data_IF_828599839386
#
_entry.id   IF_828599839386
#
_cell.length_a   1.000
_cell.length_b   1.000
_cell.length_c   1.000
_cell.angle_alpha   90.00
_cell.angle_beta   90.00
_cell.angle_gamma   90.00
#
_symmetry.space_group_name_H-M   'P 1'
#
loop_
_entity.id
_entity.type
_entity.pdbx_description
1 polymer ?
#
# COMPACT_ATOMS: atom_id res chain seq x y z
N UNK A 1 13.27 39.99 -4.11
CA UNK A 1 13.45 38.62 -4.01
C UNK A 1 12.81 38.10 -5.46
N UNK A 2 14.22 36.93 -5.83
CA UNK A 2 13.60 36.21 -6.91
C UNK A 2 12.43 35.22 -7.03
N UNK A 3 11.34 35.45 -8.22
CA UNK A 3 10.20 34.12 -7.88
C UNK A 3 11.01 32.30 -7.72
N UNK A 4 10.50 31.65 -7.01
CA UNK A 4 11.39 30.43 -6.94
C UNK A 4 10.55 29.75 -8.04
N UNK A 5 11.79 28.78 -8.80
CA UNK A 5 11.57 28.00 -9.87
C UNK A 5 12.20 27.06 -9.54
N UNK A 6 11.67 25.89 -10.18
CA UNK A 6 11.78 24.75 -10.13
C UNK A 6 13.31 24.33 -9.60
N UNK A 7 14.09 24.56 -9.75
CA UNK A 7 15.84 24.11 -9.54
C UNK A 7 15.97 24.50 -7.84
N UNK A 8 15.42 25.31 -7.26
CA UNK A 8 15.24 25.90 -6.06
C UNK A 8 14.57 24.95 -5.10
N UNK A 9 13.36 24.70 -5.79
CA UNK A 9 12.22 23.94 -4.89
C UNK A 9 12.93 22.11 -4.97
N UNK A 10 13.56 21.68 -5.98
CA UNK A 10 14.00 20.36 -6.34
C UNK A 10 15.24 20.35 -5.01
N UNK A 11 16.28 21.92 -4.93
CA UNK A 11 16.85 21.44 -4.01
C UNK A 11 16.93 21.84 -2.41
N UNK A 12 15.26 22.01 -2.26
CA UNK A 12 14.63 21.92 -0.72
C UNK A 12 14.42 20.56 -0.97
N UNK A 13 13.38 19.58 -1.53
CA UNK A 13 13.38 18.73 -1.52
C UNK A 13 14.21 17.40 -1.53
N UNK A 14 15.68 17.63 -2.13
CA UNK A 14 16.68 17.05 -1.97
C UNK A 14 17.75 17.07 -0.25
N UNK A 15 16.87 18.36 -0.15
CA UNK A 15 18.10 18.40 1.74
C UNK A 15 16.76 17.60 2.50
N UNK A 16 15.83 17.75 1.63
CA UNK A 16 14.76 17.28 3.19
C UNK A 16 14.92 15.59 3.25
N UNK A 17 15.10 14.87 2.09
CA UNK A 17 16.02 13.99 1.55
C UNK A 17 16.82 13.59 2.00
N UNK A 18 17.88 13.69 2.29
CA UNK A 18 19.21 14.00 3.05
C UNK A 18 19.11 14.13 4.46
N UNK A 19 18.46 14.70 5.07
CA UNK A 19 17.82 14.93 6.29
C UNK A 19 17.19 13.66 7.16
N UNK A 20 16.70 12.81 6.14
CA UNK A 20 15.46 11.86 6.31
C UNK A 20 16.49 10.36 6.61
N UNK A 21 17.29 10.48 5.18
CA UNK A 21 18.79 9.10 5.18
C UNK A 21 19.12 9.37 6.13
N UNK A 22 20.02 10.88 6.44
CA UNK A 22 20.76 10.63 7.86
C UNK A 22 20.02 10.43 9.11
N UNK A 23 18.91 10.78 9.30
CA UNK A 23 18.20 10.36 10.48
C UNK A 23 17.89 8.56 10.76
N UNK A 24 17.38 8.09 8.87
CA UNK A 24 17.77 6.77 9.13
C UNK A 24 19.39 6.19 9.76
N UNK A 25 20.12 7.04 9.10
CA UNK A 25 21.54 6.44 9.29
C UNK A 25 22.31 6.46 11.19
N UNK A 26 21.67 7.55 11.82
CA UNK A 26 21.66 7.59 13.51
C UNK A 26 20.86 6.79 14.13
N UNK A 27 20.07 6.39 13.95
CA UNK A 27 18.77 5.38 14.40
C UNK A 27 18.88 3.81 14.40
N UNK A 28 19.79 3.53 12.78
CA UNK A 28 19.70 2.09 12.22
C UNK A 28 21.23 1.23 13.15
N UNK A 29 21.25 -0.07 12.73
CA UNK A 29 22.33 -0.79 12.53
C UNK A 29 23.63 -0.27 11.90
N UNK A 30 24.83 0.33 12.64
CA UNK A 30 26.19 0.74 12.08
C UNK A 30 25.94 -0.10 10.74
N UNK A 31 25.75 -0.97 10.28
CA UNK A 31 26.19 -2.21 8.72
C UNK A 31 24.82 -1.58 8.35
N UNK A 32 23.67 -1.17 8.61
CA UNK A 32 22.60 -1.54 7.50
C UNK A 32 22.58 -0.23 6.50
N UNK A 33 23.13 -0.51 5.09
CA UNK A 33 22.58 0.60 4.30
C UNK A 33 21.00 0.67 3.56
N UNK A 34 20.78 1.76 3.08
CA UNK A 34 19.48 1.75 3.10
C UNK A 34 19.42 2.38 1.43
N UNK A 35 18.63 1.90 0.66
CA UNK A 35 18.73 2.47 -0.55
C UNK A 35 16.86 3.27 -0.55
N UNK A 36 17.22 4.81 -1.36
CA UNK A 36 16.11 5.63 -1.26
C UNK A 36 15.12 5.08 -3.15
N UNK A 37 13.96 4.25 -2.51
CA UNK A 37 13.34 4.07 -3.80
C UNK A 37 12.50 5.15 -4.18
N UNK A 38 11.99 6.07 -3.46
CA UNK A 38 11.14 7.57 -4.01
C UNK A 38 11.23 8.44 -3.21
N UNK A 39 10.99 9.16 -3.01
CA UNK A 39 9.83 10.60 -2.17
C UNK A 39 9.01 10.96 -2.77
N UNK A 40 8.09 11.62 -2.00
CA UNK A 40 6.76 12.45 -2.61
C UNK A 40 6.67 13.91 -1.53
N UNK A 41 6.74 14.71 -1.90
CA UNK A 41 6.93 16.35 -1.19
C UNK A 41 4.98 16.18 -1.24
N UNK A 42 4.86 16.08 0.35
CA UNK A 42 3.35 16.10 1.07
C UNK A 42 2.91 17.72 1.67
N UNK A 43 3.48 18.59 1.91
CA UNK A 43 3.13 19.61 2.44
C UNK A 43 4.53 20.90 1.81
N UNK A 44 4.10 22.05 1.32
CA UNK A 44 5.20 22.87 1.60
C UNK A 44 4.69 24.30 2.50
N UNK A 45 5.90 25.11 2.79
CA UNK A 45 5.38 26.48 3.64
C UNK A 45 6.45 27.57 2.80
N UNK A 46 6.31 28.33 3.12
CA UNK A 46 6.45 30.03 2.52
C UNK A 46 6.78 30.79 3.83
N UNK A 47 7.55 31.52 4.12
CA UNK A 47 7.33 32.28 5.86
C UNK A 47 6.06 32.03 6.65
N UNK A 48 6.60 30.28 6.65
CA UNK A 48 5.49 29.55 7.47
C UNK A 48 4.00 29.54 7.11
N UNK A 49 3.48 29.99 5.90
CA UNK A 49 2.24 29.83 5.54
C UNK A 49 2.26 28.73 4.85
N UNK A 50 1.45 27.75 4.91
CA UNK A 50 1.29 26.43 4.04
C UNK A 50 0.47 27.27 2.55
N UNK A 51 1.11 26.04 1.82
CA UNK A 51 0.77 26.44 0.05
C UNK A 51 0.86 24.83 0.05
N UNK A 52 0.24 25.15 -2.00
CA UNK A 52 0.12 23.52 -2.52
C UNK A 52 1.61 23.55 -3.33
N UNK A 53 2.16 24.69 -3.34
CA UNK A 53 3.28 24.71 -4.45
C UNK A 53 4.24 26.04 -3.96
N UNK A 54 5.11 26.05 -4.25
CA UNK A 54 6.18 27.43 -4.20
C UNK A 54 6.38 27.78 -5.23
N UNK A 55 6.47 26.93 -6.57
CA UNK A 55 6.31 27.49 -7.51
C UNK A 55 6.04 29.06 -8.39
N UNK A 56 6.97 29.93 -8.89
CA UNK A 56 6.40 31.79 -8.72
C UNK A 56 6.15 32.51 -7.91
N UNK A 57 6.35 31.51 -6.64
CA UNK A 57 5.90 32.24 -5.49
C UNK A 57 7.40 33.27 -4.87
N UNK A 58 7.52 34.26 -4.18
CA UNK A 58 8.53 34.63 -3.49
C UNK A 58 8.80 35.10 -2.00
N UNK A 59 9.65 34.53 -1.61
CA UNK A 59 9.91 34.66 0.40
C UNK A 59 10.83 34.51 0.70
N UNK A 60 11.29 34.41 2.19
CA UNK A 60 12.40 34.13 2.29
C UNK A 60 12.94 32.80 3.68
N UNK A 61 11.49 32.38 3.99
CA UNK A 61 11.75 30.89 4.49
C UNK A 61 11.14 29.91 3.78
N UNK A 62 11.84 29.11 3.70
CA UNK A 62 11.08 27.42 2.76
C UNK A 62 11.32 26.71 3.51
N UNK A 63 9.99 25.59 3.86
CA UNK A 63 10.18 24.58 4.55
C UNK A 63 9.01 23.51 3.08
N UNK A 64 9.72 22.21 3.51
CA UNK A 64 9.40 21.14 2.96
C UNK A 64 9.12 20.16 3.23
N UNK A 65 7.94 19.19 3.89
CA UNK A 65 7.65 17.94 4.39
C UNK A 65 7.46 17.27 3.49
N UNK A 66 8.53 16.19 3.36
CA UNK A 66 8.21 14.44 2.06
C UNK A 66 7.85 13.65 2.77
N UNK A 67 7.53 12.73 2.27
CA UNK A 67 7.30 10.79 2.89
C UNK A 67 8.91 10.65 1.54
N UNK A 68 9.96 10.20 2.05
CA UNK A 68 10.85 9.40 1.65
C UNK A 68 11.20 7.74 1.92
N UNK A 69 10.85 7.04 1.31
CA UNK A 69 11.07 5.39 1.18
C UNK A 69 12.02 4.94 1.00
N UNK A 70 12.59 4.53 1.62
CA UNK A 70 13.97 3.64 1.50
C UNK A 70 14.11 2.06 1.91
N UNK A 71 14.58 1.46 1.44
CA UNK A 71 14.35 -0.06 1.62
C UNK A 71 15.88 -0.67 1.85
N UNK A 72 16.33 -1.34 2.30
CA UNK A 72 17.90 -2.10 2.84
C UNK A 72 18.36 -2.39 1.47
N UNK A 73 19.49 -2.23 0.97
CA UNK A 73 20.21 -2.21 0.15
C UNK A 73 20.48 -3.87 -0.61
N UNK A 74 20.53 -4.49 0.22
CA UNK A 74 20.65 -6.11 -0.13
C UNK A 74 19.04 -6.37 -0.37
N UNK A 75 17.50 -6.37 -0.43
CA UNK A 75 16.57 -6.32 -0.91
C UNK A 75 16.47 -5.62 -2.26
N UNK A 76 17.40 -4.61 -2.27
CA UNK A 76 17.44 -3.77 -3.81
C UNK A 76 18.19 -4.65 -4.78
N UNK A 77 19.29 -4.98 -4.27
CA UNK A 77 20.20 -5.74 -4.80
C UNK A 77 19.70 -7.13 -5.39
N UNK A 78 18.86 -7.40 -4.24
CA UNK A 78 18.22 -9.00 -4.51
C UNK A 78 17.21 -9.33 -5.67
N UNK A 79 16.68 -7.44 -6.06
CA UNK A 79 15.71 -7.35 -6.94
C UNK A 79 16.43 -7.57 -8.34
N UNK A 80 17.48 -6.60 -8.82
CA UNK A 80 18.33 -5.94 -9.47
C UNK A 80 18.78 -7.47 -9.80
N UNK A 81 19.44 -7.98 -8.89
CA UNK A 81 19.82 -9.56 -9.55
C UNK A 81 19.00 -10.80 -10.13
N UNK A 82 17.61 -10.90 -9.41
CA UNK A 82 16.71 -11.42 -10.40
C UNK A 82 16.26 -10.67 -11.97
N UNK A 83 15.96 -9.54 -11.85
CA UNK A 83 15.78 -9.00 -13.15
C UNK A 83 16.63 -9.36 -14.42
N UNK A 84 18.42 -9.31 -13.56
CA UNK A 84 19.84 -9.43 -14.47
C UNK A 84 19.81 -10.85 -15.06
N UNK A 85 19.32 -11.68 -14.21
CA UNK A 85 19.38 -13.54 -14.33
C UNK A 85 17.90 -13.12 -14.95
N UNK A 86 16.93 -12.94 -15.16
CA UNK A 86 15.87 -12.87 -16.32
C UNK A 86 15.94 -12.15 -17.46
N UNK A 87 17.58 -11.38 -17.98
CA UNK A 87 18.14 -11.01 -19.20
C UNK A 87 16.97 -9.45 -19.56
N UNK A 88 16.90 -8.87 -18.08
CA UNK A 88 16.22 -7.54 -18.08
C UNK A 88 16.68 -6.56 -17.19
N UNK A 89 16.94 -5.35 -17.88
CA UNK A 89 17.64 -4.35 -17.43
C UNK A 89 16.78 -2.79 -16.82
N UNK A 90 16.72 -3.31 -14.84
CA UNK A 90 15.76 -2.12 -14.52
C UNK A 90 15.72 -0.56 -14.58
N UNK A 91 14.92 0.23 -15.64
CA UNK A 91 15.11 1.59 -15.58
C UNK A 91 14.87 2.16 -14.89
N UNK A 92 13.44 1.76 -13.81
CA UNK A 92 13.08 2.19 -12.78
C UNK A 92 12.59 1.70 -11.68
N UNK A 93 12.68 2.22 -10.27
CA UNK A 93 12.28 1.42 -9.36
C UNK A 93 11.48 2.51 -8.52
N UNK A 94 9.97 1.81 -7.86
CA UNK A 94 8.90 2.22 -7.30
C UNK A 94 8.33 1.41 -6.34
N UNK A 95 7.53 2.04 -5.16
CA UNK A 95 6.86 1.55 -4.27
C UNK A 95 5.21 0.86 -5.18
N UNK A 96 4.94 -0.17 -4.80
CA UNK A 96 3.67 -0.69 -5.10
C UNK A 96 2.58 0.14 -4.88
N UNK A 97 2.29 0.94 -3.58
CA UNK A 97 1.09 1.29 -3.22
C UNK A 97 1.44 2.82 -3.94
N UNK A 98 2.34 3.16 -4.59
CA UNK A 98 2.56 4.63 -5.73
C UNK A 98 2.08 4.33 -6.75
N UNK A 99 2.26 2.88 -7.55
CA UNK A 99 1.81 2.37 -8.64
C UNK A 99 0.76 2.63 -8.72
N UNK A 100 0.44 1.34 -7.84
CA UNK A 100 -1.28 0.91 -7.83
C UNK A 100 -1.97 2.19 -8.10
N UNK A 101 -2.08 3.16 -6.74
CA UNK A 101 -2.58 4.81 -6.73
C UNK A 101 -2.39 5.62 -8.08
N UNK A 102 -1.54 5.17 -8.85
CA UNK A 102 -1.53 5.62 -10.29
C UNK A 102 -1.77 5.48 -11.44
N UNK A 103 -2.32 3.95 -10.71
CA UNK A 103 -2.84 3.06 -11.96
C UNK A 103 -4.18 3.25 -12.19
N UNK A 104 -4.57 2.95 -10.45
CA UNK A 104 -6.21 2.93 -10.37
C UNK A 104 -7.35 4.42 -10.16
N UNK A 105 -6.78 5.03 -9.96
CA UNK A 105 -7.20 6.56 -9.34
C UNK A 105 -6.48 7.86 -10.17
N UNK A 106 -7.66 8.18 -11.12
CA UNK A 106 -7.59 9.37 -12.03
C UNK A 106 -6.45 10.44 -11.21
N UNK A 107 -5.86 11.29 -11.78
CA UNK A 107 -5.29 12.60 -11.34
C UNK A 107 -6.10 13.89 -10.44
N UNK A 108 -7.65 13.86 -11.28
CA UNK A 108 -8.51 14.56 -10.85
C UNK A 108 -9.25 14.14 -9.53
N UNK A 109 -9.10 12.78 -9.10
CA UNK A 109 -9.82 12.52 -8.45
C UNK A 109 -8.66 12.35 -6.86
N UNK A 110 -7.57 12.61 -6.93
CA UNK A 110 -6.47 12.81 -6.03
C UNK A 110 -6.45 13.74 -4.99
N UNK A 111 -7.38 15.00 -5.83
CA UNK A 111 -7.62 16.15 -5.06
C UNK A 111 -8.62 15.52 -4.01
N UNK A 112 -9.84 14.93 -4.17
CA UNK A 112 -9.64 14.53 -2.55
C UNK A 112 -9.07 13.75 -2.31
N UNK A 113 -9.66 13.82 -0.18
CA UNK A 113 -9.38 12.68 0.24
C UNK A 113 -9.63 11.18 0.28
N UNK A 114 -8.56 10.19 -0.48
CA UNK A 114 -8.94 9.06 -0.80
C UNK A 114 -8.26 7.81 -0.57
N UNK A 115 -8.35 6.78 -0.15
CA UNK A 115 -7.54 5.51 0.21
C UNK A 115 -7.68 4.67 -0.72
N UNK A 116 -6.34 4.40 -0.88
CA UNK A 116 -6.52 3.04 -2.44
C UNK A 116 -6.14 2.15 -1.08
N UNK A 117 -6.76 1.11 -1.38
CA UNK A 117 -6.46 -0.70 -0.59
C UNK A 117 -6.10 -1.68 -1.38
N UNK A 118 -4.88 -1.82 -1.86
CA UNK A 118 -4.94 -3.39 -2.53
C UNK A 118 -4.62 -4.61 -1.83
N UNK A 119 -5.65 -5.42 -1.62
CA UNK A 119 -5.82 -6.59 -0.75
C UNK A 119 -5.07 -7.60 -1.68
N UNK A 120 -3.75 -8.17 -1.32
CA UNK A 120 -3.38 -9.53 -2.48
C UNK A 120 -3.48 -11.28 -1.28
N UNK A 121 -2.61 -11.21 -1.64
CA UNK A 121 -2.42 -12.75 -0.79
C UNK A 121 -2.30 -12.44 0.57
N UNK A 122 -1.12 -12.06 0.91
CA UNK A 122 -0.51 -12.11 2.69
C UNK A 122 -0.58 -10.46 2.86
N UNK A 123 -0.68 -9.68 2.08
CA UNK A 123 -0.38 -8.48 2.82
C UNK A 123 -1.69 -7.61 2.15
N UNK A 124 -2.28 -6.17 2.58
CA UNK A 124 -2.59 -5.09 2.31
C UNK A 124 -2.46 -3.86 2.24
N UNK A 125 -1.84 -3.48 0.65
CA UNK A 125 -0.96 -2.52 0.56
C UNK A 125 -2.39 -0.92 0.42
N UNK A 126 -1.82 -0.09 1.28
CA UNK A 126 -2.62 1.09 1.52
C UNK A 126 -1.66 2.47 1.12
N UNK A 127 -2.38 3.19 0.19
CA UNK A 127 -1.71 4.38 -0.06
C UNK A 127 -3.21 5.44 0.38
N UNK A 128 -2.56 6.57 0.45
CA UNK A 128 -3.66 7.79 1.12
C UNK A 128 -3.44 8.76 0.27
N UNK A 129 -4.21 9.41 -0.32
CA UNK A 129 -4.67 11.11 -1.14
C UNK A 129 -4.89 11.92 -0.83
N UNK A 130 -4.42 13.25 -0.99
CA UNK A 130 -5.37 14.28 -0.25
C UNK A 130 -5.03 15.96 -1.19
N UNK A 131 -5.39 16.43 -1.86
CA UNK A 131 -5.11 17.46 -2.52
C UNK A 131 -4.39 17.30 -3.68
N UNK A 132 -4.03 16.44 -4.37
CA UNK A 132 -3.63 16.39 -5.19
C UNK A 132 -2.39 15.40 -4.87
N UNK A 133 -2.22 15.10 -3.32
CA UNK A 133 -0.74 14.86 -3.29
C UNK A 133 -1.00 13.31 -2.35
N UNK A 134 0.17 12.54 -2.12
CA UNK A 134 0.13 11.32 -1.12
C UNK A 134 0.34 11.93 -0.06
N UNK A 135 -0.48 11.36 0.78
CA UNK A 135 -0.44 12.03 2.21
C UNK A 135 0.72 10.94 3.19
N UNK A 136 0.54 9.57 2.82
CA UNK A 136 1.09 8.46 3.18
C UNK A 136 0.85 6.94 2.75
N UNK A 137 1.99 6.44 2.95
CA UNK A 137 1.43 4.46 2.96
C UNK A 137 1.53 3.98 4.07
N UNK A 138 0.84 2.79 4.31
CA UNK A 138 0.92 1.51 5.09
C UNK A 138 1.05 0.28 4.36
N UNK A 139 0.64 -0.18 5.36
CA UNK A 139 0.17 -1.92 5.27
C UNK A 139 -0.50 -2.58 6.46
N UNK A 140 -0.61 -3.60 5.96
CA UNK A 140 -1.67 -4.36 6.98
C UNK A 140 -1.20 -6.06 6.29
N UNK A 141 -0.28 -6.93 7.81
CA UNK A 141 -0.11 -7.96 7.07
C UNK A 141 -1.40 -8.91 7.31
N UNK A 142 -2.10 -8.44 6.85
CA UNK A 142 -3.59 -9.20 6.68
C UNK A 142 -4.13 -9.05 5.29
N UNK A 143 -4.57 -10.64 4.29
CA UNK A 143 -5.34 -10.06 3.37
C UNK A 143 -6.05 -11.27 2.86
N UNK A 144 -5.81 -11.86 1.93
CA UNK A 144 -6.13 -13.21 1.32
C UNK A 144 -6.43 -14.63 2.03
N UNK A 145 -5.04 -14.64 2.44
CA UNK A 145 -4.84 -15.69 2.82
C UNK A 145 -5.87 -15.91 4.65
N UNK A 146 -6.02 -15.13 5.20
CA UNK A 146 -6.02 -14.89 6.13
C UNK A 146 -7.94 -15.90 6.31
N UNK A 147 -8.65 -15.75 5.04
CA UNK A 147 -9.86 -15.65 4.54
C UNK A 147 -9.13 -17.35 3.91
N UNK A 148 -8.33 -17.50 3.44
CA UNK A 148 -8.17 -19.12 2.98
C UNK A 148 -7.86 -19.99 4.28
N UNK A 149 -7.23 -19.68 4.94
CA UNK A 149 -6.99 -20.32 6.75
C UNK A 149 -8.05 -20.58 7.14
N UNK A 150 -9.12 -19.51 6.93
CA UNK A 150 -10.36 -19.62 8.29
C UNK A 150 -11.48 -20.84 7.30
N UNK A 151 -10.95 -21.14 5.95
CA UNK A 151 -11.99 -22.25 5.12
C UNK A 151 -11.16 -23.12 5.68
N UNK A 152 -9.87 -23.83 5.98
CA UNK A 152 -8.74 -24.49 5.40
C UNK A 152 -9.38 -25.43 7.23
N UNK A 153 -9.59 -24.42 8.20
CA UNK A 153 -9.71 -24.75 9.59
C UNK A 153 -11.04 -24.90 9.80
N UNK A 154 -12.20 -24.30 9.37
CA UNK A 154 -13.44 -24.63 9.01
C UNK A 154 -14.10 -25.72 8.35
N UNK A 155 -13.29 -26.17 6.74
CA UNK A 155 -13.97 -26.97 6.77
C UNK A 155 -13.36 -28.38 6.55
N UNK A 156 -11.87 -28.17 7.37
CA UNK A 156 -10.79 -29.52 7.43
C UNK A 156 -10.21 -29.81 6.01
N UNK A 157 -9.85 -28.85 5.40
CA UNK A 157 -9.47 -28.75 3.85
C UNK A 157 -7.75 -28.67 3.49
N UNK A 158 -7.14 -28.71 2.86
CA UNK A 158 -5.52 -28.10 2.56
C UNK A 158 -5.93 -26.80 1.95
N UNK A 159 -4.37 -26.21 1.94
CA UNK A 159 -4.87 -24.74 1.72
C UNK A 159 -5.23 -24.28 0.10
N UNK A 160 -4.43 -25.49 -0.73
CA UNK A 160 -4.97 -25.43 -2.19
C UNK A 160 -6.70 -25.43 -2.43
N UNK A 161 -7.51 -26.50 -1.71
CA UNK A 161 -8.55 -26.85 -1.58
C UNK A 161 -9.46 -24.97 -1.19
N UNK A 162 -8.81 -25.07 -0.27
CA UNK A 162 -9.43 -23.59 0.51
C UNK A 162 -9.68 -22.36 -0.47
N UNK A 163 -8.29 -22.07 -1.26
CA UNK A 163 -8.13 -21.25 -2.02
C UNK A 163 -9.07 -21.40 -3.27
N UNK A 164 -9.44 -22.84 -3.93
CA UNK A 164 -10.23 -22.91 -4.64
C UNK A 164 -11.92 -22.67 -4.56
N UNK A 165 -12.10 -23.42 -3.16
CA UNK A 165 -13.33 -23.00 -2.58
C UNK A 165 -13.36 -20.98 -2.53
N UNK A 166 -12.91 -20.76 -2.28
CA UNK A 166 -12.60 -19.09 -1.72
C UNK A 166 -13.25 -18.69 -3.15
N UNK A 167 -12.29 -18.76 -4.49
CA UNK A 167 -12.62 -18.73 -5.59
C UNK A 167 -13.75 -18.67 -6.22
N UNK A 168 -14.41 -19.85 -5.76
CA UNK A 168 -15.94 -20.66 -6.12
C UNK A 168 -17.10 -19.63 -5.30
N UNK A 169 -16.73 -19.05 -4.01
CA UNK A 169 -17.74 -18.15 -3.26
C UNK A 169 -18.71 -17.23 -3.85
N UNK A 170 -18.44 -16.62 -4.48
CA UNK A 170 -18.77 -15.48 -5.36
C UNK A 170 -19.23 -15.81 -7.16
N UNK A 171 -18.94 -16.78 -6.90
CA UNK A 171 -19.50 -17.50 -8.52
C UNK A 171 -20.63 -18.67 -8.12
N UNK A 172 -21.10 -19.67 -7.07
CA UNK A 172 -21.44 -20.73 -6.96
C UNK A 172 -22.60 -20.50 -6.14
N UNK A 173 -24.15 -21.29 -6.49
CA UNK A 173 -24.81 -20.82 -4.85
C UNK A 173 -24.37 -21.62 -4.32
N UNK A 174 -23.60 -22.82 -4.27
CA UNK A 174 -23.01 -23.87 -3.65
C UNK A 174 -21.51 -24.49 -3.64
N UNK A 175 -20.56 -24.76 -2.94
CA UNK A 175 -19.19 -25.19 -3.18
C UNK A 175 -19.02 -26.73 -2.48
N UNK A 176 -18.83 -27.64 -3.81
CA UNK A 176 -18.31 -28.81 -3.25
C UNK A 176 -17.12 -29.38 -3.02
N UNK A 177 -16.33 -29.73 -2.40
CA UNK A 177 -15.22 -29.79 -2.21
C UNK A 177 -14.49 -31.72 -1.27
N UNK A 178 -13.71 -32.25 -1.30
CA UNK A 178 -13.72 -33.41 -0.45
C UNK A 178 -12.30 -32.93 0.95
N UNK A 179 -12.69 -33.24 2.05
CA UNK A 179 -12.23 -32.88 3.20
C UNK A 179 -11.28 -33.68 3.28
N UNK A 180 -9.90 -33.53 4.44
CA UNK A 180 -8.93 -34.32 4.79
C UNK A 180 -9.11 -35.71 4.92
N UNK A 181 -10.35 -36.22 5.14
CA UNK A 181 -10.59 -37.14 5.38
C UNK A 181 -11.05 -38.29 4.47
N UNK A 182 -11.52 -37.48 3.58
CA UNK A 182 -11.64 -38.05 1.37
C UNK A 182 -13.23 -37.95 1.77
N UNK A 183 -13.86 -37.35 2.74
CA UNK A 183 -15.21 -37.65 2.63
C UNK A 183 -16.00 -36.36 1.48
N UNK A 184 -16.44 -36.15 0.71
CA UNK A 184 -17.28 -35.43 -0.45
C UNK A 184 -18.00 -34.62 0.48
N UNK A 185 -18.09 -33.43 0.53
CA UNK A 185 -19.24 -32.46 1.25
C UNK A 185 -19.59 -31.42 0.15
N UNK A 186 -21.00 -30.72 0.19
CA UNK A 186 -21.56 -29.81 -0.83
C UNK A 186 -22.07 -28.74 0.50
N UNK A 187 -21.40 -27.53 0.17
CA UNK A 187 -22.01 -26.49 1.10
C UNK A 187 -22.90 -25.40 0.62
N UNK A 188 -24.07 -24.91 0.75
CA UNK A 188 -24.24 -23.70 0.70
C UNK A 188 -22.97 -22.46 0.50
N UNK A 189 -23.41 -21.81 -0.38
CA UNK A 189 -22.26 -20.34 -0.30
C UNK A 189 -22.68 -19.52 0.72
N UNK A 190 -23.85 -19.31 1.38
CA UNK A 190 -24.36 -18.37 2.54
C UNK A 190 -23.72 -18.86 4.09
N UNK A 191 -23.57 -20.36 3.82
CA UNK A 191 -23.48 -20.73 5.21
C UNK A 191 -21.60 -20.73 4.96
N UNK A 192 -20.69 -20.67 3.97
CA UNK A 192 -19.91 -20.48 3.94
C UNK A 192 -19.54 -19.24 4.31
N UNK A 193 -19.94 -18.54 3.72
CA UNK A 193 -19.88 -16.61 3.93
C UNK A 193 -20.18 -16.76 5.38
N UNK A 194 -21.29 -16.84 6.12
CA UNK A 194 -21.57 -16.74 8.00
C UNK A 194 -20.21 -17.27 8.76
N UNK A 195 -19.46 -18.36 8.42
CA UNK A 195 -18.39 -18.55 8.49
C UNK A 195 -16.91 -17.71 8.26
N UNK A 196 -17.18 -17.31 7.62
CA UNK A 196 -15.91 -16.30 6.91
C UNK A 196 -16.26 -14.67 7.37
N UNK A 197 -17.57 -14.26 8.13
CA UNK A 197 -18.01 -12.93 8.77
C UNK A 197 -16.82 -12.71 9.83
N UNK A 198 -16.97 -13.23 10.89
CA UNK A 198 -15.58 -12.82 11.42
C UNK A 198 -13.94 -12.59 10.73
N UNK A 199 -13.57 -13.36 10.19
CA UNK A 199 -12.02 -13.20 9.62
C UNK A 199 -12.32 -11.40 8.82
N UNK A 200 -13.37 -11.15 7.39
CA UNK A 200 -13.73 -10.75 6.93
C UNK A 200 -13.69 -9.03 7.68
N UNK A 201 -14.81 -8.88 8.95
CA UNK A 201 -14.74 -8.03 9.93
C UNK A 201 -13.35 -7.73 10.38
N UNK A 202 -12.30 -9.15 10.86
CA UNK A 202 -11.25 -8.68 11.24
C UNK A 202 -10.30 -7.90 9.98
N UNK A 203 -9.85 -8.51 8.80
CA UNK A 203 -9.39 -7.83 8.00
C UNK A 203 -10.12 -6.08 7.93
N UNK A 204 -11.27 -6.17 7.22
CA UNK A 204 -11.92 -4.63 7.21
C UNK A 204 -11.06 -3.51 8.45
N UNK A 205 -11.26 -4.34 10.07
CA UNK A 205 -10.95 -3.72 10.99
C UNK A 205 -9.82 -3.20 10.85
N UNK A 206 -8.66 -3.67 10.83
CA UNK A 206 -7.40 -3.55 10.44
C UNK A 206 -6.73 -3.11 9.36
N UNK A 207 -7.43 -3.00 8.32
CA UNK A 207 -7.57 -1.85 6.89
C UNK A 207 -7.98 -0.82 7.55
N UNK A 208 -8.99 -0.40 7.94
CA UNK A 208 -9.82 0.97 8.52
C UNK A 208 -8.38 1.82 9.79
N UNK A 209 -8.00 0.84 10.43
CA UNK A 209 -7.49 1.43 11.43
C UNK A 209 -6.20 1.95 10.78
N UNK A 210 -5.89 1.21 10.32
CA UNK A 210 -4.40 1.35 9.21
C UNK A 210 -4.42 3.25 8.34
N UNK A 211 -5.94 3.23 7.93
CA UNK A 211 -5.89 3.89 6.56
C UNK A 211 -5.95 5.16 7.69
N UNK A 212 -7.00 5.10 8.92
CA UNK A 212 -7.35 5.92 9.86
C UNK A 212 -6.06 6.57 10.79
N UNK A 213 -4.88 5.76 11.19
CA UNK A 213 -3.73 6.28 11.32
C UNK A 213 -3.20 6.91 10.55
N UNK A 214 -2.84 6.88 9.47
CA UNK A 214 -2.32 7.88 7.97
C UNK A 214 -3.26 8.45 7.75
N UNK A 215 -4.13 8.60 7.66
CA UNK A 215 -5.08 9.98 7.09
C UNK A 215 -5.01 11.11 7.98
N UNK A 216 -5.21 10.48 9.84
CA UNK A 216 -5.48 11.11 10.43
C UNK A 216 -6.82 11.04 10.83
N UNK A 217 -7.46 10.47 10.24
CA UNK A 217 -9.46 9.88 10.20
C UNK A 217 -9.97 8.82 9.47
N UNK A 218 -10.99 9.11 8.91
CA UNK A 218 -11.66 8.50 7.89
C UNK A 218 -11.35 8.74 6.83
N UNK A 219 -10.90 8.83 5.26
CA UNK A 219 -11.35 9.51 4.02
C UNK A 219 -12.49 9.49 3.70
N UNK A 220 -12.75 10.60 2.57
CA UNK A 220 -13.78 10.54 1.55
C UNK A 220 -14.08 9.58 1.28
N UNK A 221 -13.16 8.34 0.24
CA UNK A 221 -13.74 7.15 -0.06
C UNK A 221 -12.59 6.02 0.37
N UNK A 222 -12.98 5.09 -0.20
CA UNK A 222 -11.93 3.76 -0.15
C UNK A 222 -12.47 3.03 -1.37
N UNK A 223 -11.05 3.35 -2.14
CA UNK A 223 -10.85 2.15 -3.44
C UNK A 223 -9.87 0.69 -3.17
N UNK A 224 -10.86 -0.16 -2.88
CA UNK A 224 -10.17 -1.31 -3.28
C UNK A 224 -9.63 -2.04 -4.64
N UNK A 225 -8.54 -2.79 -4.65
CA UNK A 225 -7.52 -3.39 -5.69
C UNK A 225 -7.58 -4.58 -4.98
N UNK A 226 -6.69 -5.22 -6.10
CA UNK A 226 -6.53 -6.65 -5.70
C UNK A 226 -7.22 -7.94 -5.61
N UNK A 227 -6.71 -9.00 -5.58
CA UNK A 227 -7.36 -10.29 -5.80
C UNK A 227 -8.45 -10.26 -4.74
N UNK A 228 -7.72 -9.41 -2.92
CA UNK A 228 -9.02 -9.80 -2.09
C UNK A 228 -10.27 -8.73 -2.38
N UNK A 229 -9.91 -7.97 -3.34
CA UNK A 229 -10.84 -6.86 -3.27
C UNK A 229 -12.31 -7.50 -4.14
N UNK A 230 -12.09 -8.94 -5.01
CA UNK A 230 -13.24 -9.70 -5.59
C UNK A 230 -13.50 -10.40 -3.92
N UNK A 231 -13.67 -10.84 -3.26
CA UNK A 231 -14.21 -10.91 -1.84
C UNK A 231 -15.82 -10.82 -1.87
N UNK A 232 -16.49 -11.55 -1.63
CA UNK A 232 -18.34 -10.76 -1.80
C UNK A 232 -18.41 -10.21 -0.84
#
# INVERSE_FOLDING_TARGET
PEALGHERIHQLEATAVANAEQALSTDGPEEQRFFLVGYTPTQFWLDHYPLTTLLGHTGQHLEAAVVATFLPSEVVDSLYAVMQKAGLEVASMTLEPIAALNAAIPADLRLLNLALVDIGAGTSDIAVCRDGSVVGYTMATVAGDEITEALMRACLVDFPTAEAMKLELGRSKSVSFTDILGLEQTLPAEELFSLLDGPIQALADEIAQRICQVNGGPPSAVFLAGGGSKLP
#
